data_IF_366304952308
#
_entry.id   IF_366304952308
#
_cell.length_a   1.000
_cell.length_b   1.000
_cell.length_c   1.000
_cell.angle_alpha   90.00
_cell.angle_beta   90.00
_cell.angle_gamma   90.00
#
_symmetry.space_group_name_H-M   'P 1'
#
loop_
_entity.id
_entity.type
_entity.pdbx_description
1 polymer ?
#
# COMPACT_ATOMS: atom_id res chain seq x y z
N UNK A 1 38.86 28.77 8.50
CA UNK A 1 39.41 27.40 7.43
C UNK A 1 38.82 27.07 6.56
N UNK A 2 37.33 26.11 6.42
CA UNK A 2 36.57 25.72 5.73
C UNK A 2 36.02 26.88 5.04
N UNK A 3 35.40 27.55 5.69
CA UNK A 3 35.08 29.07 4.87
C UNK A 3 35.77 29.83 4.10
N UNK A 4 36.84 30.12 3.98
CA UNK A 4 37.68 30.41 3.19
C UNK A 4 37.91 29.16 1.70
N UNK A 5 37.69 28.32 1.98
CA UNK A 5 37.85 26.98 0.86
C UNK A 5 36.97 27.35 -0.62
N UNK A 6 35.57 27.36 0.43
CA UNK A 6 34.26 27.77 -0.15
C UNK A 6 34.02 28.52 -1.48
N UNK A 7 34.53 29.83 -0.98
CA UNK A 7 34.34 30.86 -1.83
C UNK A 7 35.33 31.21 -3.46
N UNK A 8 36.13 30.37 -3.66
CA UNK A 8 36.89 30.52 -5.22
C UNK A 8 37.12 28.84 -5.73
N UNK A 9 35.72 28.58 -6.44
CA UNK A 9 35.50 26.87 -6.90
C UNK A 9 36.82 27.00 -7.80
N UNK A 10 37.42 27.67 -8.23
CA UNK A 10 38.42 27.98 -10.00
C UNK A 10 39.74 28.10 -9.47
N UNK A 11 40.31 28.46 -8.14
CA UNK A 11 41.42 28.82 -7.66
C UNK A 11 42.52 27.73 -7.50
N UNK A 12 41.74 26.51 -7.00
CA UNK A 12 41.70 25.26 -6.72
C UNK A 12 42.81 24.51 -7.67
N UNK A 13 42.66 24.96 -9.01
CA UNK A 13 42.55 24.08 -10.42
C UNK A 13 44.42 24.47 -10.93
N UNK A 14 44.69 25.98 -10.11
CA UNK A 14 45.75 26.26 -10.13
C UNK A 14 47.24 25.84 -9.79
N UNK A 15 48.35 25.46 -11.22
CA UNK A 15 49.20 24.40 -10.80
C UNK A 15 49.97 24.86 -9.32
N UNK A 16 50.01 26.41 -9.35
CA UNK A 16 50.96 26.64 -8.19
C UNK A 16 50.19 26.57 -7.10
N UNK A 17 49.13 26.30 -6.56
CA UNK A 17 48.46 25.92 -5.83
C UNK A 17 47.87 24.56 -5.30
N UNK A 18 48.16 23.74 -6.48
CA UNK A 18 47.89 22.36 -6.37
C UNK A 18 49.45 21.60 -5.78
N UNK A 19 51.14 22.35 -6.21
CA UNK A 19 51.87 22.52 -5.71
C UNK A 19 52.57 22.45 -4.85
N UNK A 20 51.19 23.93 -3.98
CA UNK A 20 51.92 23.99 -2.80
C UNK A 20 50.53 22.93 -1.83
N UNK A 21 49.69 22.39 -2.05
CA UNK A 21 48.59 21.39 -1.81
C UNK A 21 49.33 20.07 -1.70
N UNK A 22 50.47 19.42 -2.36
CA UNK A 22 50.76 18.01 -2.58
C UNK A 22 52.28 18.17 -1.73
N UNK A 23 52.70 19.57 -1.36
CA UNK A 23 54.08 19.26 0.07
C UNK A 23 53.03 19.29 1.49
N UNK A 24 52.04 20.32 1.24
CA UNK A 24 50.74 19.80 2.30
C UNK A 24 50.32 18.33 2.52
N UNK A 25 50.62 17.31 1.50
CA UNK A 25 49.71 15.88 1.62
C UNK A 25 48.77 16.35 1.28
N UNK A 26 48.39 15.57 -0.13
CA UNK A 26 47.44 15.64 -0.72
C UNK A 26 46.08 15.09 -0.13
N UNK A 27 44.72 16.07 -0.19
CA UNK A 27 43.72 15.53 0.57
C UNK A 27 43.25 14.44 -0.11
N UNK A 28 43.49 13.45 0.75
CA UNK A 28 42.39 11.45 -0.32
C UNK A 28 41.04 12.31 -0.30
N UNK A 29 40.69 12.14 -1.44
CA UNK A 29 39.43 12.44 -1.78
C UNK A 29 38.61 11.11 -1.45
N UNK A 30 38.11 11.18 -0.19
CA UNK A 30 36.66 9.89 0.07
C UNK A 30 36.15 10.27 -0.64
N UNK A 31 35.89 9.07 -1.32
CA UNK A 31 33.93 9.08 -2.20
C UNK A 31 33.10 8.16 -1.19
N UNK A 32 32.20 9.01 -1.13
CA UNK A 32 31.37 8.97 -0.01
C UNK A 32 30.43 7.79 -0.93
N UNK A 33 30.48 7.40 -1.61
CA UNK A 33 29.86 6.11 -2.26
C UNK A 33 28.88 4.81 -1.71
N UNK A 34 29.25 4.83 -0.20
CA UNK A 34 28.31 3.59 0.63
C UNK A 34 27.55 4.27 1.26
N UNK A 35 26.98 5.93 1.67
CA UNK A 35 26.46 6.83 2.19
C UNK A 35 25.39 6.68 0.94
N UNK A 36 25.13 6.85 -0.62
CA UNK A 36 25.02 7.04 -1.58
C UNK A 36 24.21 5.85 -1.89
N UNK A 37 24.64 4.94 -1.99
CA UNK A 37 24.18 3.89 -2.29
C UNK A 37 23.06 3.10 -1.04
N UNK A 38 23.02 3.45 0.00
CA UNK A 38 22.36 2.77 1.07
C UNK A 38 21.11 3.81 1.01
N UNK A 39 21.06 5.61 0.70
CA UNK A 39 20.14 6.07 0.62
C UNK A 39 19.48 5.90 -0.42
N UNK A 40 19.84 5.56 -1.76
CA UNK A 40 19.04 4.85 -2.83
C UNK A 40 18.06 3.77 -2.71
N UNK A 41 18.82 2.61 -1.75
CA UNK A 41 18.13 1.26 -1.30
C UNK A 41 17.08 1.21 -0.66
N UNK A 42 17.19 3.00 0.42
CA UNK A 42 16.20 3.82 1.57
C UNK A 42 15.04 3.79 0.78
N UNK A 43 15.13 4.73 -0.21
CA UNK A 43 14.30 5.36 -0.45
C UNK A 43 13.72 4.57 -1.79
N UNK A 44 13.98 3.35 -2.50
CA UNK A 44 13.79 2.52 -3.09
C UNK A 44 12.67 1.99 -2.45
N UNK A 45 12.84 1.36 -1.54
CA UNK A 45 12.10 0.48 -0.49
C UNK A 45 10.32 1.64 0.41
N UNK A 46 10.85 3.05 0.19
CA UNK A 46 10.02 3.60 0.77
C UNK A 46 8.65 3.55 -0.18
N UNK A 47 9.51 3.98 -1.36
CA UNK A 47 8.15 4.25 -2.93
C UNK A 47 7.70 2.84 -2.72
N UNK A 48 8.45 1.73 -3.00
CA UNK A 48 7.79 0.76 -2.94
C UNK A 48 6.51 -0.12 -2.11
N UNK A 49 6.70 0.68 -0.85
CA UNK A 49 5.88 0.61 0.71
C UNK A 49 4.69 1.21 0.49
N UNK A 50 5.03 2.64 -0.17
CA UNK A 50 3.82 3.81 -0.46
C UNK A 50 2.94 2.92 -1.59
N UNK A 51 3.88 2.74 -2.76
CA UNK A 51 3.04 2.10 -4.04
C UNK A 51 2.15 1.12 -3.56
N UNK A 52 2.80 -0.13 -2.64
CA UNK A 52 1.58 -0.49 -2.28
C UNK A 52 0.67 -0.43 -1.28
N UNK A 53 0.89 0.21 -0.66
CA UNK A 53 -0.25 0.43 0.41
C UNK A 53 -1.23 1.51 -0.34
N UNK A 54 -0.54 2.41 -1.44
CA UNK A 54 -1.29 3.20 -1.70
C UNK A 54 -2.49 2.52 -3.22
N UNK A 55 -1.84 1.13 -3.94
CA UNK A 55 -2.64 0.51 -4.32
C UNK A 55 -3.43 -0.36 -3.76
N UNK A 56 -3.39 -0.85 -2.90
CA UNK A 56 -3.51 -1.57 -1.80
C UNK A 56 -5.26 -0.32 -1.08
N UNK A 57 -5.53 0.88 -0.49
CA UNK A 57 -5.88 1.62 -0.57
C UNK A 57 -7.45 1.81 -1.57
N UNK A 58 -6.48 2.05 -2.83
CA UNK A 58 -7.46 2.23 -4.33
C UNK A 58 -8.22 1.18 -4.03
N UNK A 59 -7.47 -0.43 -3.97
CA UNK A 59 -9.01 -1.66 -4.17
C UNK A 59 -9.71 -2.03 -3.09
N UNK A 60 -9.72 -1.15 -1.81
CA UNK A 60 -10.67 -1.03 -1.45
C UNK A 60 -11.53 -0.10 -0.99
N UNK A 61 -11.08 0.88 -1.97
CA UNK A 61 -11.98 1.78 -2.14
C UNK A 61 -13.73 2.27 -2.08
N UNK A 62 -14.23 0.89 -2.82
CA UNK A 62 -15.69 0.51 -3.32
C UNK A 62 -16.01 0.33 -1.52
N UNK A 63 -15.70 -0.27 -0.76
CA UNK A 63 -16.13 -0.78 0.71
C UNK A 63 -15.69 -0.07 1.82
N UNK A 64 -14.93 0.88 1.28
CA UNK A 64 -14.02 2.10 2.51
C UNK A 64 -15.23 2.99 1.98
N UNK A 65 -15.47 3.29 1.02
CA UNK A 65 -16.40 4.34 0.69
C UNK A 65 -18.23 4.12 1.37
N UNK A 66 -18.55 3.00 1.09
CA UNK A 66 -19.34 2.33 1.35
C UNK A 66 -19.55 2.21 3.05
N UNK A 67 -18.44 1.58 3.68
CA UNK A 67 -18.40 1.68 5.21
C UNK A 67 -18.69 3.09 6.04
N UNK A 68 -17.66 3.99 5.30
CA UNK A 68 -17.90 5.47 5.95
C UNK A 68 -19.56 5.75 6.00
N UNK A 69 -20.31 5.60 4.67
CA UNK A 69 -21.65 5.91 4.36
C UNK A 69 -22.47 5.60 5.73
N UNK A 70 -21.61 4.00 6.22
CA UNK A 70 -22.79 3.59 7.08
C UNK A 70 -22.01 4.18 8.70
N UNK A 71 -21.26 4.16 8.58
CA UNK A 71 -20.84 5.05 9.73
C UNK A 71 -21.53 6.23 10.03
N UNK A 72 -21.33 7.45 8.87
CA UNK A 72 -21.87 8.35 8.99
C UNK A 72 -23.39 8.10 9.55
N UNK A 73 -23.74 7.06 8.49
CA UNK A 73 -25.77 7.11 8.84
C UNK A 73 -25.84 6.76 10.53
N UNK A 74 -25.27 5.27 10.69
CA UNK A 74 -25.02 5.21 12.00
C UNK A 74 -25.04 6.21 13.26
N UNK A 75 -23.74 7.37 12.93
CA UNK A 75 -23.83 8.76 13.70
C UNK A 75 -25.34 9.32 13.84
N UNK A 76 -25.69 9.57 12.66
CA UNK A 76 -26.84 10.79 12.78
C UNK A 76 -28.09 9.98 13.13
N UNK A 77 -28.01 8.52 13.15
CA UNK A 77 -29.38 7.96 13.58
C UNK A 77 -29.24 7.64 15.19
N UNK A 78 -28.25 7.95 15.78
CA UNK A 78 -27.92 7.56 16.90
C UNK A 78 -28.37 8.67 17.71
N UNK A 79 -27.81 10.02 16.82
CA UNK A 79 -28.20 11.54 17.40
C UNK A 79 -29.92 11.88 17.44
N UNK A 80 -30.80 10.56 16.80
CA UNK A 80 -32.25 11.05 16.67
C UNK A 80 -33.48 10.37 18.02
N UNK A 81 -34.06 10.84 18.07
CA UNK A 81 -35.00 10.23 19.50
C UNK A 81 -35.16 8.63 18.82
N UNK A 82 -35.36 7.44 19.50
CA UNK A 82 -35.67 6.47 19.40
C UNK A 82 -36.61 6.07 18.51
N UNK A 83 -38.19 6.46 18.28
CA UNK A 83 -38.65 6.43 17.69
C UNK A 83 -38.78 6.50 16.24
N UNK A 84 -37.37 7.79 15.82
CA UNK A 84 -37.53 8.06 14.41
C UNK A 84 -36.04 7.37 14.07
N UNK A 85 -35.86 6.84 14.78
CA UNK A 85 -34.33 6.00 14.18
C UNK A 85 -35.21 4.82 13.09
N UNK A 86 -33.98 4.97 11.79
CA UNK A 86 -34.43 4.29 10.17
C UNK A 86 -33.36 3.14 10.84
N UNK A 87 -33.74 1.93 10.05
CA UNK A 87 -33.05 1.05 9.37
C UNK A 87 -31.69 1.04 8.50
N UNK A 88 -30.86 0.67 8.12
CA UNK A 88 -29.43 0.75 7.69
C UNK A 88 -30.17 0.68 5.88
N UNK A 89 -31.02 -0.53 6.01
CA UNK A 89 -32.17 -1.02 4.74
C UNK A 89 -32.77 -0.37 4.00
N UNK A 90 -33.25 1.21 4.54
CA UNK A 90 -34.14 1.97 3.79
C UNK A 90 -33.30 3.09 3.57
N UNK A 91 -32.11 2.96 3.48
CA UNK A 91 -30.77 4.12 3.11
C UNK A 91 -31.09 3.61 1.21
N UNK A 92 -30.78 4.56 0.72
CA UNK A 92 -30.49 4.25 -1.10
C UNK A 92 -29.34 4.00 -1.73
N UNK A 93 -28.15 4.11 -0.50
CA UNK A 93 -27.17 3.81 -0.65
C UNK A 93 -26.98 2.04 -0.58
N UNK A 94 -27.80 1.72 0.54
CA UNK A 94 -28.18 -0.03 1.14
C UNK A 94 -29.18 -0.16 0.32
N UNK A 95 -29.80 -0.09 -0.79
CA UNK A 95 -30.64 -1.51 -1.40
C UNK A 95 -29.29 -2.44 -2.02
N UNK A 96 -30.49 -3.29 -1.91
CA UNK A 96 -29.82 -4.49 -2.62
C UNK A 96 -28.92 -4.33 -4.28
N UNK A 97 -29.20 -4.01 -4.75
CA UNK A 97 -28.31 -3.50 -6.26
C UNK A 97 -27.46 -2.76 -5.66
N UNK A 98 -27.67 -2.04 -5.39
CA UNK A 98 -26.26 -1.08 -4.95
C UNK A 98 -25.04 -1.27 -3.87
N UNK A 99 -25.73 -2.68 -3.01
CA UNK A 99 -24.33 -3.05 -2.46
C UNK A 99 -24.14 -4.50 -3.52
N UNK A 100 -24.68 -5.29 -4.31
CA UNK A 100 -24.21 -5.75 -5.23
C UNK A 100 -22.73 -4.84 -6.15
N UNK A 101 -23.30 -3.77 -6.55
CA UNK A 101 -22.42 -2.72 -7.49
C UNK A 101 -21.41 -2.44 -6.76
N UNK A 102 -21.06 -2.16 -5.21
CA UNK A 102 -19.93 -2.03 -4.59
C UNK A 102 -19.46 -3.64 -4.59
N UNK A 103 -19.95 -4.74 -4.22
CA UNK A 103 -19.04 -5.48 -4.04
C UNK A 103 -18.34 -6.20 -5.54
N UNK A 104 -19.11 -6.17 -6.61
CA UNK A 104 -18.58 -6.09 -8.17
C UNK A 104 -17.21 -5.38 -8.13
N UNK A 105 -17.56 -4.05 -7.83
CA UNK A 105 -16.34 -2.70 -7.99
C UNK A 105 -15.42 -3.17 -7.18
N UNK A 106 -15.21 -3.85 -6.19
CA UNK A 106 -14.03 -4.20 -5.45
C UNK A 106 -13.73 -5.92 -6.08
N UNK A 107 -14.15 -6.51 -6.30
CA UNK A 107 -14.40 -7.56 -7.51
C UNK A 107 -13.00 -7.61 -8.54
N UNK A 108 -13.59 -6.35 -9.03
CA UNK A 108 -12.91 -5.64 -10.68
C UNK A 108 -11.71 -5.22 -9.85
N UNK A 109 -11.47 -4.12 -8.94
CA UNK A 109 -11.10 -3.22 -8.36
C UNK A 109 -9.90 -4.47 -8.01
N UNK A 110 -10.16 -5.16 -7.05
CA UNK A 110 -9.12 -6.08 -6.48
C UNK A 110 -8.26 -6.72 -7.34
N UNK A 111 -9.28 -7.36 -8.13
CA UNK A 111 -7.82 -8.27 -9.02
C UNK A 111 -7.35 -7.12 -10.24
N UNK A 112 -7.93 -6.05 -10.54
CA UNK A 112 -7.10 -5.14 -11.42
C UNK A 112 -5.26 -4.51 -10.60
N UNK A 113 -6.01 -4.42 -9.71
CA UNK A 113 -4.83 -3.82 -8.59
C UNK A 113 -3.66 -4.99 -8.14
N UNK A 114 -4.29 -6.05 -7.36
CA UNK A 114 -3.82 -6.82 -6.97
C UNK A 114 -2.84 -7.48 -8.17
N UNK A 115 -2.93 -7.72 -9.05
CA UNK A 115 -2.22 -8.65 -10.37
C UNK A 115 -1.35 -7.57 -10.68
N UNK A 116 -1.57 -6.46 -10.49
CA UNK A 116 -0.50 -5.28 -11.40
C UNK A 116 0.67 -5.22 -10.20
N UNK A 117 0.46 -5.17 -8.94
CA UNK A 117 1.46 -4.91 -8.01
C UNK A 117 2.55 -5.81 -8.24
N UNK A 118 2.03 -6.42 -7.82
CA UNK A 118 3.53 -7.89 -7.71
C UNK A 118 4.79 -8.35 -8.79
N UNK A 119 4.51 -8.07 -10.07
CA UNK A 119 4.99 -8.45 -11.19
C UNK A 119 5.98 -6.89 -11.58
N UNK A 120 4.99 -5.61 -11.33
CA UNK A 120 5.61 -4.57 -11.36
C UNK A 120 6.54 -3.78 -10.66
N UNK A 121 6.69 -4.48 -9.09
CA UNK A 121 7.73 -4.51 -8.21
C UNK A 121 8.79 -5.62 -8.33
N UNK A 122 8.45 -6.47 -9.11
CA UNK A 122 9.94 -7.41 -9.15
C UNK A 122 10.14 -6.97 -10.68
N UNK A 123 9.98 -6.06 -11.57
CA UNK A 123 10.73 -5.38 -12.62
C UNK A 123 11.70 -4.27 -12.15
N UNK A 124 11.32 -4.10 -10.88
CA UNK A 124 11.87 -2.83 -10.45
C UNK A 124 13.08 -3.22 -9.37
N UNK A 125 12.76 -4.48 -8.80
CA UNK A 125 13.35 -5.10 -7.33
C UNK A 125 14.60 -6.05 -8.11
N UNK A 126 15.82 -5.86 -9.24
CA UNK A 126 16.21 -6.82 -9.75
C UNK A 126 16.85 -7.58 -8.52
N UNK A 127 16.18 -7.50 -7.01
CA UNK A 127 17.51 -8.46 -6.36
C UNK A 127 15.93 -9.25 -5.19
N UNK A 128 16.40 -10.15 -4.91
CA UNK A 128 15.34 -11.40 -4.30
C UNK A 128 15.78 -11.24 -2.59
N UNK A 129 16.81 -10.59 -2.41
CA UNK A 129 16.78 -9.82 -1.09
C UNK A 129 16.11 -8.95 -0.72
N UNK A 130 16.05 -7.69 -1.68
CA UNK A 130 15.48 -6.78 -1.55
C UNK A 130 13.68 -6.89 -1.73
N UNK A 131 13.70 -7.82 -2.40
CA UNK A 131 11.97 -8.52 -3.10
C UNK A 131 11.22 -9.17 -1.43
N UNK A 132 12.29 -10.05 -0.82
CA UNK A 132 12.16 -10.70 0.04
C UNK A 132 11.77 -9.10 1.64
N UNK A 133 12.02 -8.13 1.74
CA UNK A 133 12.02 -6.78 2.56
C UNK A 133 10.79 -6.29 2.37
N UNK A 134 10.25 -6.15 0.83
CA UNK A 134 8.43 -6.28 0.65
C UNK A 134 7.64 -7.43 1.06
N UNK A 135 8.04 -8.45 1.21
CA UNK A 135 7.05 -9.58 1.45
C UNK A 135 6.03 -8.75 2.25
N UNK A 136 6.71 -8.68 3.70
CA UNK A 136 5.96 -7.75 5.15
C UNK A 136 4.91 -6.88 4.61
N UNK A 137 5.15 -5.23 3.84
CA UNK A 137 4.13 -4.73 3.75
C UNK A 137 2.94 -5.10 2.35
N UNK A 138 3.35 -5.94 1.68
CA UNK A 138 2.62 -7.15 1.27
C UNK A 138 1.36 -7.90 1.52
N UNK A 139 2.07 -8.47 3.04
CA UNK A 139 1.52 -9.13 3.48
C UNK A 139 0.35 -8.29 4.64
N UNK A 140 1.02 -7.21 4.88
CA UNK A 140 0.32 -6.14 5.59
C UNK A 140 -1.20 -5.75 4.80
N UNK A 141 -0.66 -5.20 3.88
CA UNK A 141 -1.64 -4.96 2.76
C UNK A 141 -2.93 -5.96 2.41
N UNK A 142 -2.73 -7.28 2.18
CA UNK A 142 -3.13 -7.89 1.78
C UNK A 142 -4.13 -8.24 2.91
N UNK A 143 -3.62 -8.30 4.41
CA UNK A 143 -4.65 -8.45 5.56
C UNK A 143 -5.21 -7.09 5.48
N UNK A 144 -5.16 -6.25 5.38
CA UNK A 144 -6.03 -4.92 5.70
C UNK A 144 -7.16 -5.33 4.17
N UNK A 145 -6.74 -5.95 3.16
CA UNK A 145 -8.13 -5.78 2.23
C UNK A 145 -9.20 -6.80 2.67
N UNK A 146 -8.71 -8.20 3.35
CA UNK A 146 -9.44 -8.80 3.98
C UNK A 146 -9.98 -8.68 5.46
N UNK A 147 -9.71 -7.74 6.00
CA UNK A 147 -9.79 -7.63 7.24
C UNK A 147 -11.08 -6.35 6.89
N UNK A 148 -11.15 -5.40 5.68
CA UNK A 148 -12.17 -4.37 5.09
C UNK A 148 -13.33 -5.12 4.75
N UNK A 149 -13.27 -6.66 3.98
CA UNK A 149 -14.11 -7.15 3.30
C UNK A 149 -14.64 -7.92 4.85
N UNK A 150 -14.44 -8.45 5.40
CA UNK A 150 -14.69 -9.18 6.82
C UNK A 150 -15.64 -8.03 7.49
N UNK A 151 -15.46 -6.89 7.65
CA UNK A 151 -16.01 -5.35 8.42
C UNK A 151 -16.97 -5.25 7.40
N UNK A 152 -17.08 -5.17 6.05
CA UNK A 152 -18.35 -5.16 5.60
C UNK A 152 -19.55 -6.30 5.27
N UNK A 153 -19.16 -7.75 5.31
CA UNK A 153 -19.58 -8.66 5.76
C UNK A 153 -20.56 -8.79 6.74
N UNK A 154 -19.98 -8.17 8.01
CA UNK A 154 -20.15 -8.44 9.11
C UNK A 154 -21.32 -7.32 9.23
N UNK A 155 -21.33 -6.42 8.93
CA UNK A 155 -22.34 -5.48 8.54
C UNK A 155 -23.96 -5.97 7.73
N UNK A 156 -23.60 -6.62 6.63
CA UNK A 156 -24.33 -7.19 5.88
C UNK A 156 -25.05 -8.66 6.66
N UNK A 157 -24.71 -8.97 7.02
CA UNK A 157 -24.99 -10.37 8.39
C UNK A 157 -26.16 -9.57 9.51
N UNK A 158 -25.34 -8.56 10.32
CA UNK A 158 -26.02 -8.16 11.26
C UNK A 158 -27.38 -7.12 10.88
N UNK A 159 -27.44 -6.73 9.84
CA UNK A 159 -28.36 -6.18 9.14
C UNK A 159 -29.82 -7.24 8.79
N UNK A 160 -29.62 -8.43 8.88
CA UNK A 160 -30.00 -9.34 8.10
C UNK A 160 -30.52 -9.16 6.59
N UNK A 161 -29.33 -8.57 5.36
CA UNK A 161 -29.77 -8.63 4.61
C UNK A 161 -30.08 -9.82 3.84
N UNK A 162 -30.78 -10.39 2.70
CA UNK A 162 -31.30 -11.64 2.41
C UNK A 162 -30.17 -11.88 1.30
N UNK A 163 -29.21 -12.41 1.90
CA UNK A 163 -27.92 -13.33 1.62
C UNK A 163 -28.30 -14.36 -0.13
N UNK A 164 -29.49 -14.97 0.24
CA UNK A 164 -30.02 -15.61 -1.05
C UNK A 164 -30.11 -14.87 -2.57
N UNK A 165 -30.20 -13.21 -2.40
CA UNK A 165 -30.37 -12.42 -3.27
C UNK A 165 -29.11 -11.88 -3.88
N UNK A 166 -27.79 -12.30 -3.70
CA UNK A 166 -26.42 -11.92 -3.76
C UNK A 166 -25.93 -13.00 -4.49
N UNK A 167 -25.01 -12.40 -5.61
CA UNK A 167 -24.18 -13.55 -5.88
C UNK A 167 -23.54 -14.71 -4.64
N UNK A 168 -23.50 -15.91 -5.28
CA UNK A 168 -23.02 -16.86 -4.24
C UNK A 168 -21.43 -16.55 -4.39
N UNK A 169 -21.22 -15.53 -4.25
CA UNK A 169 -19.55 -15.17 -4.43
C UNK A 169 -19.52 -14.50 -3.15
N UNK A 170 -20.50 -13.57 -2.62
CA UNK A 170 -20.53 -12.95 -1.58
C UNK A 170 -20.82 -13.31 -0.24
N UNK A 171 -19.57 -13.41 0.71
CA UNK A 171 -19.98 -13.47 1.79
C UNK A 171 -18.99 -14.78 1.37
N UNK A 172 -18.07 -15.43 0.49
CA UNK A 172 -17.16 -16.15 0.68
C UNK A 172 -15.81 -15.87 0.84
N UNK A 173 -15.63 -15.33 2.66
CA UNK A 173 -14.55 -14.94 2.50
C UNK A 173 -13.41 -15.89 2.26
N UNK A 174 -13.22 -17.26 1.88
CA UNK A 174 -12.39 -18.17 1.72
C UNK A 174 -11.78 -18.14 0.28
N UNK A 175 -13.02 -17.62 -0.98
CA UNK A 175 -12.28 -17.06 -1.91
C UNK A 175 -11.99 -15.80 -2.08
N UNK A 176 -12.13 -15.11 -1.62
CA UNK A 176 -11.43 -13.37 -1.21
C UNK A 176 -10.40 -13.70 -0.59
N UNK A 177 -9.70 -14.70 0.33
CA UNK A 177 -8.52 -14.50 0.63
C UNK A 177 -7.93 -15.33 -0.07
N UNK A 178 -8.57 -16.50 -1.27
CA UNK A 178 -7.93 -17.00 -2.60
C UNK A 178 -6.92 -16.23 -3.39
N UNK A 179 -8.66 -14.95 -4.02
CA UNK A 179 -7.38 -14.04 -4.69
C UNK A 179 -6.61 -13.06 -3.91
N UNK A 180 -6.27 -12.91 -2.72
CA UNK A 180 -5.54 -12.01 -2.02
C UNK A 180 -4.43 -12.96 -2.12
N UNK A 181 -4.50 -14.44 -1.66
CA UNK A 181 -3.52 -15.13 -1.52
C UNK A 181 -2.67 -15.79 -2.59
N UNK A 182 -3.53 -16.65 -3.15
CA UNK A 182 -2.85 -16.61 -4.86
C UNK A 182 -1.94 -15.90 -5.27
N UNK A 183 -2.17 -14.47 -5.24
CA UNK A 183 -1.39 -13.69 -6.34
C UNK A 183 -0.64 -12.69 -4.93
N UNK A 184 -0.28 -12.93 -3.55
CA UNK A 184 1.18 -12.32 -3.22
C UNK A 184 1.46 -13.73 -2.33
N UNK A 185 0.95 -14.68 -2.02
CA UNK A 185 2.37 -15.60 -1.07
C UNK A 185 3.35 -16.00 -2.39
N UNK A 186 4.35 -15.18 -2.78
CA UNK A 186 5.22 -16.20 -3.53
C UNK A 186 5.84 -16.96 -2.74
N UNK A 187 5.60 -18.42 -2.57
CA UNK A 187 5.93 -19.27 -2.05
C UNK A 187 6.94 -19.55 -1.15
N UNK A 188 6.24 -19.22 0.15
CA UNK A 188 7.69 -19.89 0.81
C UNK A 188 7.53 -21.16 0.89
N UNK A 189 9.08 -21.66 0.33
CA UNK A 189 9.48 -23.05 -0.34
C UNK A 189 9.23 -23.05 -1.92
N UNK A 190 10.32 -22.79 -2.59
CA UNK A 190 11.73 -23.57 -2.83
C UNK A 190 12.77 -22.71 -2.72
N UNK A 191 13.77 -22.85 -1.72
CA UNK A 191 15.41 -23.39 -2.09
C UNK A 191 16.02 -22.35 -0.94
N UNK A 192 15.93 -23.38 0.09
CA UNK A 192 16.30 -23.05 1.13
C UNK A 192 17.57 -24.77 0.88
N UNK A 193 18.69 -24.78 -0.09
CA UNK A 193 19.70 -25.60 0.21
C UNK A 193 20.77 -24.86 -0.36
#
# INVERSE_FOLDING_TARGET
>A
AISEMLQNKYTLFSPTKLIGLATKGIPKVVENRVDAKQEVDKELKHVCEEFILDNSKLAIEPLSSFLLKVSAFRLRNDLREVHHQTSLKNQKFAQPDKVIEVYETFQETVKARLLYIVPKMSEYLGDRETESILLKPIQASAKHIIDTYQAFYDIMKNENFDLNNFPKSLGDIDKVKGWVQCEWVWEEQEHGK
#
